data_IF_391286440595
#
_entry.id   IF_391286440595
#
_cell.length_a   1.000
_cell.length_b   1.000
_cell.length_c   1.000
_cell.angle_alpha   90.00
_cell.angle_beta   90.00
_cell.angle_gamma   90.00
#
_symmetry.space_group_name_H-M   'P 1'
#
loop_
_entity.id
_entity.type
_entity.pdbx_description
1 polymer ?
#
# COMPACT_ATOMS: atom_id res chain seq x y z
N UNK A 1 54.27 30.50 31.85
CA UNK A 1 54.08 29.11 31.24
C UNK A 1 53.51 28.25 31.78
N UNK A 2 52.34 27.87 31.58
CA UNK A 2 51.73 26.77 31.56
C UNK A 2 50.53 27.15 31.18
N UNK A 3 50.03 25.82 30.14
CA UNK A 3 49.17 25.89 28.74
C UNK A 3 47.57 25.46 29.35
N UNK A 4 47.00 26.21 29.03
CA UNK A 4 45.23 26.03 28.87
C UNK A 4 45.29 26.07 27.64
N UNK A 5 45.17 25.24 26.73
CA UNK A 5 44.53 25.17 25.27
C UNK A 5 43.89 23.59 25.38
N UNK A 6 42.87 22.85 25.20
CA UNK A 6 42.46 21.84 24.83
C UNK A 6 41.39 21.74 25.67
N UNK A 7 40.36 22.15 25.34
CA UNK A 7 38.93 21.56 25.65
C UNK A 7 37.51 21.79 25.15
N UNK A 8 37.53 22.92 24.04
CA UNK A 8 36.14 23.44 23.11
C UNK A 8 36.03 22.76 22.41
N UNK A 9 37.30 22.48 21.47
CA UNK A 9 36.44 21.61 20.21
C UNK A 9 35.85 20.20 20.09
N UNK A 10 36.52 19.48 21.37
CA UNK A 10 35.64 17.81 21.08
C UNK A 10 34.64 17.62 20.99
N UNK A 11 33.92 18.83 22.27
CA UNK A 11 32.38 18.85 22.25
C UNK A 11 31.40 19.84 21.29
N UNK A 12 32.11 20.32 20.74
CA UNK A 12 31.56 21.45 19.80
C UNK A 12 30.84 20.33 18.08
N UNK A 13 32.20 19.77 17.96
CA UNK A 13 31.76 18.91 16.87
C UNK A 13 31.31 18.01 17.06
N UNK A 14 31.05 17.29 18.07
CA UNK A 14 30.23 16.18 18.45
C UNK A 14 28.71 16.37 18.04
N UNK A 15 28.48 17.61 18.45
CA UNK A 15 26.57 18.27 18.39
C UNK A 15 26.59 18.61 17.04
N UNK A 16 27.24 19.32 15.87
CA UNK A 16 27.04 19.90 14.59
C UNK A 16 27.45 17.78 13.97
N UNK A 17 27.79 17.02 14.40
CA UNK A 17 28.18 15.50 14.05
C UNK A 17 26.76 15.00 14.14
N UNK A 18 26.24 15.02 15.50
CA UNK A 18 24.78 14.68 15.70
C UNK A 18 23.69 15.23 14.76
N UNK A 19 23.95 16.68 14.50
CA UNK A 19 22.62 17.11 13.42
C UNK A 19 22.67 16.65 11.98
N UNK A 20 24.38 16.68 12.02
CA UNK A 20 24.29 15.85 10.45
C UNK A 20 23.62 14.00 10.53
N UNK A 21 23.89 13.58 11.29
CA UNK A 21 22.96 12.28 11.35
C UNK A 21 21.97 12.39 11.16
N UNK A 22 21.13 13.03 12.25
CA UNK A 22 19.53 13.53 12.25
C UNK A 22 18.95 13.71 10.44
N UNK A 23 19.82 14.57 9.69
CA UNK A 23 19.11 15.49 8.94
C UNK A 23 19.48 13.62 7.95
N UNK A 24 20.98 13.56 8.23
CA UNK A 24 20.79 12.35 6.96
C UNK A 24 19.60 10.78 7.30
N UNK A 25 19.47 10.71 8.55
CA UNK A 25 18.13 9.58 8.77
C UNK A 25 17.11 10.15 8.21
N UNK A 26 16.40 10.97 8.30
CA UNK A 26 15.43 11.76 7.05
C UNK A 26 15.56 11.26 5.85
N UNK A 27 16.40 11.78 5.03
CA UNK A 27 16.94 11.36 3.77
C UNK A 27 17.12 10.37 2.96
N UNK A 28 17.77 9.34 4.17
CA UNK A 28 17.71 7.94 4.05
C UNK A 28 16.45 7.41 4.36
N UNK A 29 15.57 7.69 5.24
CA UNK A 29 14.39 7.26 5.17
C UNK A 29 12.91 7.43 4.02
N UNK A 30 13.80 8.74 3.49
CA UNK A 30 12.84 9.19 2.19
C UNK A 30 13.32 8.53 1.29
N UNK A 31 14.58 7.97 1.17
CA UNK A 31 15.69 7.72 -0.32
C UNK A 31 15.04 5.88 -0.20
N UNK A 32 14.87 5.52 1.16
CA UNK A 32 14.24 3.76 1.01
C UNK A 32 12.88 3.67 0.77
N UNK A 33 12.15 4.67 1.21
CA UNK A 33 10.54 5.30 0.72
C UNK A 33 10.72 4.90 -0.74
N UNK A 34 11.26 5.79 -1.63
CA UNK A 34 11.74 6.17 -2.96
C UNK A 34 11.49 4.57 -3.62
N UNK A 35 12.54 3.98 -3.18
CA UNK A 35 13.20 2.84 -3.68
C UNK A 35 12.08 1.86 -3.64
N UNK A 36 11.59 1.76 -2.50
CA UNK A 36 10.06 0.49 -2.18
C UNK A 36 9.36 0.73 -3.38
N UNK A 37 9.00 2.30 -3.34
CA UNK A 37 8.01 2.67 -5.03
C UNK A 37 8.46 1.86 -6.12
N UNK A 38 9.89 2.34 -6.78
CA UNK A 38 10.27 2.48 -7.42
C UNK A 38 10.58 0.52 -7.96
N UNK A 39 10.51 0.11 -6.99
CA UNK A 39 11.34 -1.61 -7.52
C UNK A 39 10.16 -2.32 -7.22
N UNK A 40 9.23 -2.04 -5.86
CA UNK A 40 8.14 -2.74 -5.67
C UNK A 40 7.25 -2.46 -6.63
N UNK A 41 6.77 -1.65 -7.19
CA UNK A 41 6.10 -1.85 -8.47
C UNK A 41 7.00 -2.60 -10.01
N UNK A 42 7.98 -2.14 -10.04
CA UNK A 42 8.62 -2.91 -11.21
C UNK A 42 8.62 -4.68 -10.84
N UNK A 43 8.65 -4.68 -9.66
CA UNK A 43 8.65 -6.30 -9.30
C UNK A 43 6.87 -6.76 -9.04
N UNK A 44 6.16 -6.03 -8.71
CA UNK A 44 4.61 -6.18 -9.02
C UNK A 44 4.36 -6.24 -10.48
N UNK A 45 4.54 -5.03 -11.30
CA UNK A 45 4.40 -5.57 -12.75
C UNK A 45 4.96 -6.80 -13.45
N UNK A 46 5.84 -7.09 -12.97
CA UNK A 46 6.99 -8.11 -13.41
C UNK A 46 5.91 -9.66 -13.25
N UNK A 47 5.98 -9.55 -11.90
CA UNK A 47 4.99 -10.92 -11.22
C UNK A 47 3.70 -10.62 -12.20
N UNK A 48 3.33 -10.02 -12.28
CA UNK A 48 1.99 -10.14 -13.36
C UNK A 48 2.07 -10.54 -14.59
N UNK A 49 3.27 -9.91 -15.43
CA UNK A 49 3.71 -10.51 -16.95
C UNK A 49 3.92 -11.98 -16.75
N UNK A 50 4.83 -12.49 -15.85
CA UNK A 50 5.72 -13.83 -15.59
C UNK A 50 4.98 -14.39 -15.12
N UNK A 51 3.64 -14.10 -13.76
CA UNK A 51 3.45 -14.91 -12.71
C UNK A 51 4.53 -15.71 -11.74
N UNK A 52 3.92 -15.65 -10.75
CA UNK A 52 4.51 -15.41 -9.27
C UNK A 52 5.61 -17.56 -9.62
N UNK A 53 5.13 -18.10 -9.72
CA UNK A 53 6.09 -19.29 -10.20
C UNK A 53 7.44 -18.61 -10.64
N UNK A 54 8.19 -17.56 -11.29
CA UNK A 54 8.76 -17.19 -11.61
C UNK A 54 9.93 -15.94 -11.10
N UNK A 55 9.52 -16.08 -10.22
CA UNK A 55 10.39 -15.26 -8.59
C UNK A 55 11.81 -14.67 -9.13
N UNK A 56 12.23 -16.25 -8.98
CA UNK A 56 13.90 -16.28 -9.38
C UNK A 56 14.61 -15.66 -10.88
N UNK A 57 13.60 -15.54 -11.62
CA UNK A 57 14.28 -14.99 -12.73
C UNK A 57 13.63 -13.11 -12.27
N UNK A 58 12.21 -12.86 -11.94
CA UNK A 58 12.31 -11.55 -11.82
C UNK A 58 13.21 -10.92 -11.09
N UNK A 59 13.64 -11.43 -9.92
CA UNK A 59 14.87 -11.03 -9.39
C UNK A 59 16.16 -10.60 -10.07
N UNK A 60 16.24 -11.78 -10.36
CA UNK A 60 17.69 -11.62 -10.76
C UNK A 60 17.43 -10.65 -12.22
N UNK A 61 16.67 -10.08 -12.70
CA UNK A 61 16.38 -8.84 -13.40
C UNK A 61 16.24 -7.95 -13.22
N UNK A 62 15.77 -7.71 -11.64
CA UNK A 62 15.56 -6.14 -11.05
C UNK A 62 16.71 -5.50 -9.94
N UNK A 63 17.41 -6.47 -9.70
CA UNK A 63 18.45 -6.49 -8.02
C UNK A 63 19.65 -5.74 -8.51
N UNK A 64 19.75 -6.26 -9.98
CA UNK A 64 21.24 -5.43 -10.39
C UNK A 64 21.27 -3.80 -10.30
N UNK A 65 19.73 -3.39 -10.84
CA UNK A 65 20.02 -2.12 -10.95
C UNK A 65 19.47 -1.34 -9.53
N UNK A 66 18.36 -2.08 -8.65
CA UNK A 66 18.24 -1.45 -7.22
C UNK A 66 19.69 -1.68 -6.31
N UNK A 67 20.30 -2.81 -6.71
CA UNK A 67 21.99 -2.76 -5.81
C UNK A 67 22.55 -1.93 -6.47
N UNK A 68 22.28 -1.67 -7.38
CA UNK A 68 23.47 -0.26 -7.91
C UNK A 68 23.61 1.30 -7.49
N UNK A 69 22.24 1.08 -7.43
CA UNK A 69 21.36 2.78 -6.86
C UNK A 69 21.40 2.62 -5.28
N UNK A 70 21.37 1.87 -4.70
CA UNK A 70 21.65 1.77 -3.49
C UNK A 70 23.10 1.82 -3.00
N UNK A 71 23.58 1.09 -3.81
CA UNK A 71 25.56 1.34 -3.20
C UNK A 71 25.89 2.98 -3.43
N UNK A 72 25.32 3.36 -4.68
CA UNK A 72 25.93 4.83 -4.78
C UNK A 72 25.20 5.59 -3.95
N UNK A 73 23.81 5.57 -3.49
CA UNK A 73 23.43 6.01 -2.34
C UNK A 73 24.13 6.14 -1.04
N UNK A 74 24.65 5.14 -0.87
CA UNK A 74 25.74 4.74 0.77
C UNK A 74 27.33 5.31 0.06
N UNK A 75 27.99 5.26 -0.75
CA UNK A 75 28.91 5.68 -0.89
C UNK A 75 28.78 7.64 -1.11
N UNK A 76 27.68 7.89 -1.59
CA UNK A 76 27.36 9.63 -1.35
C UNK A 76 27.21 9.77 0.01
N UNK A 77 26.06 8.66 1.10
CA UNK A 77 25.98 8.93 2.55
C UNK A 77 27.41 9.17 3.31
N UNK A 78 28.19 8.10 2.93
CA UNK A 78 29.80 8.11 3.30
C UNK A 78 30.33 9.04 3.17
N UNK A 79 30.54 9.95 1.95
CA UNK A 79 30.92 11.27 1.77
C UNK A 79 30.56 12.37 2.24
N UNK A 80 29.44 12.34 2.49
CA UNK A 80 28.71 13.62 3.31
C UNK A 80 28.87 13.64 4.64
N UNK A 81 28.37 12.24 5.56
CA UNK A 81 29.51 11.83 6.31
C UNK A 81 30.62 12.38 7.32
N UNK A 82 31.67 12.18 6.24
CA UNK A 82 32.75 12.37 6.03
C UNK A 82 33.59 13.62 6.01
N UNK A 83 32.74 14.72 5.43
CA UNK A 83 32.69 15.18 4.47
C UNK A 83 33.32 16.91 6.05
N UNK A 84 34.45 17.90 5.40
CA UNK A 84 34.44 18.91 6.09
C UNK A 84 33.37 20.34 5.85
N UNK A 85 33.40 20.93 6.71
CA UNK A 85 32.33 22.14 6.86
C UNK A 85 32.00 22.57 5.90
N UNK A 86 33.35 23.16 5.17
CA UNK A 86 33.70 23.90 3.66
C UNK A 86 33.04 22.91 2.80
N UNK A 87 32.72 22.36 2.59
CA UNK A 87 32.55 20.94 1.35
C UNK A 87 30.88 20.59 1.42
N UNK A 88 30.56 20.79 3.35
CA UNK A 88 29.51 19.78 3.71
C UNK A 88 28.12 20.23 2.71
N UNK A 89 27.67 21.83 2.64
CA UNK A 89 26.79 21.88 1.44
C UNK A 89 27.07 21.01 0.54
N UNK A 90 27.72 21.14 0.11
CA UNK A 90 28.18 20.62 -1.66
C UNK A 90 27.86 18.86 -1.86
N UNK A 91 28.40 18.26 -0.58
CA UNK A 91 28.04 16.72 -0.53
C UNK A 91 26.57 16.27 -0.05
N UNK A 92 25.78 17.38 0.79
CA UNK A 92 24.76 17.76 1.22
C UNK A 92 23.83 17.52 -0.40
N UNK A 93 24.11 18.44 -1.39
CA UNK A 93 23.59 18.36 -2.30
C UNK A 93 24.15 17.51 -3.14
N UNK A 94 24.85 16.66 -3.08
CA UNK A 94 25.06 15.53 -4.10
C UNK A 94 24.38 14.38 -3.64
N UNK A 95 24.13 14.01 -2.20
CA UNK A 95 23.68 12.62 -1.82
C UNK A 95 21.68 12.98 -2.15
N UNK A 96 21.26 14.58 -1.67
CA UNK A 96 19.77 14.68 -2.14
C UNK A 96 19.77 14.42 -3.55
N UNK A 97 20.72 14.71 -4.69
CA UNK A 97 20.19 14.28 -5.74
C UNK A 97 20.17 13.16 -6.04
N UNK A 98 20.49 12.24 -5.54
CA UNK A 98 19.98 10.54 -5.48
C UNK A 98 18.63 10.55 -5.75
N UNK A 99 18.37 10.46 -4.04
CA UNK A 99 16.87 11.09 -3.61
C UNK A 99 15.82 11.79 -4.66
N UNK A 100 16.21 12.89 -4.90
CA UNK A 100 15.50 13.64 -6.39
C UNK A 100 15.40 13.02 -7.17
N UNK A 101 16.54 11.58 -7.80
CA UNK A 101 16.65 11.05 -9.07
C UNK A 101 15.38 10.11 -8.91
N UNK A 102 15.65 9.50 -8.08
CA UNK A 102 14.37 8.53 -7.82
C UNK A 102 13.28 8.88 -7.76
N UNK A 103 12.58 9.70 -7.04
CA UNK A 103 11.52 10.49 -6.90
C UNK A 103 11.04 11.12 -8.09
N UNK A 104 11.68 11.70 -8.94
CA UNK A 104 11.60 12.31 -10.21
C UNK A 104 11.04 10.71 -11.03
N UNK A 105 12.45 9.80 -11.27
CA UNK A 105 12.21 8.57 -11.43
C UNK A 105 10.25 7.79 -11.73
N UNK A 106 9.75 7.69 -10.24
CA UNK A 106 8.40 7.34 -9.88
C UNK A 106 7.89 8.53 -10.38
N UNK A 107 7.79 10.10 -10.74
CA UNK A 107 6.95 10.96 -10.96
C UNK A 107 6.80 10.40 -12.63
N UNK A 108 7.69 10.40 -13.43
CA UNK A 108 7.90 9.78 -14.89
C UNK A 108 6.79 8.56 -15.15
N UNK A 109 7.15 7.22 -14.19
CA UNK A 109 6.14 6.33 -14.26
C UNK A 109 5.23 6.84 -14.15
N UNK A 110 4.04 7.50 -12.93
CA UNK A 110 2.86 7.80 -13.26
C UNK A 110 2.46 8.66 -14.13
N UNK A 111 2.81 9.59 -15.09
CA UNK A 111 2.99 10.01 -16.07
C UNK A 111 2.84 9.12 -17.77
N UNK A 112 3.73 8.06 -17.32
CA UNK A 112 4.30 7.13 -18.69
C UNK A 112 2.49 5.92 -18.27
N UNK A 113 2.35 5.60 -17.43
CA UNK A 113 1.63 4.84 -16.82
C UNK A 113 -0.36 5.68 -17.51
N UNK A 114 -0.62 6.92 -16.97
CA UNK A 114 -1.37 7.80 -17.61
C UNK A 114 -1.55 7.88 -19.14
N UNK A 115 -0.51 8.07 -19.62
CA UNK A 115 -0.42 7.87 -21.19
C UNK A 115 -1.08 6.71 -21.80
N UNK A 116 -0.35 5.75 -21.05
CA UNK A 116 -0.41 4.14 -21.68
C UNK A 116 -1.84 3.78 -21.22
N UNK A 117 -2.36 4.53 -20.36
CA UNK A 117 -3.82 3.83 -20.26
C UNK A 117 -4.52 5.06 -21.22
N UNK A 118 -4.41 6.19 -21.60
CA UNK A 118 -5.17 6.68 -22.81
C UNK A 118 -4.94 6.13 -23.88
N UNK A 119 -3.66 5.98 -24.37
CA UNK A 119 -3.89 4.89 -25.66
C UNK A 119 -4.25 3.76 -25.35
N UNK A 120 -4.58 3.47 -24.44
CA UNK A 120 -6.10 2.23 -24.25
C UNK A 120 -5.01 1.00 -24.26
N UNK A 121 -3.78 0.77 -23.66
CA UNK A 121 -2.63 -0.49 -23.52
C UNK A 121 -3.28 -1.13 -22.56
N UNK A 122 -3.18 -2.33 -22.53
CA UNK A 122 -3.90 -3.48 -21.69
C UNK A 122 -3.09 -3.85 -20.10
N UNK A 123 -4.23 -3.46 -19.48
CA UNK A 123 -4.03 -4.00 -18.13
C UNK A 123 -3.08 -2.51 -17.29
N UNK A 124 -3.64 -1.32 -17.75
CA UNK A 124 -2.82 -0.83 -17.35
C UNK A 124 -3.97 0.40 -16.35
N UNK A 125 -4.99 -0.01 -16.30
CA UNK A 125 -6.05 0.24 -15.45
C UNK A 125 -5.38 -0.39 -13.65
N UNK A 126 -5.01 -1.81 -13.81
CA UNK A 126 -4.18 -2.27 -12.91
C UNK A 126 -2.89 -1.71 -12.86
N UNK A 127 -2.26 -1.43 -13.36
CA UNK A 127 -0.63 -1.21 -13.03
C UNK A 127 -1.02 0.47 -12.02
N UNK A 128 -2.06 1.26 -12.68
CA UNK A 128 -1.60 2.58 -12.00
C UNK A 128 -2.71 2.07 -10.38
N UNK A 129 -3.40 1.16 -10.20
CA UNK A 129 -3.76 0.53 -8.91
C UNK A 129 -2.57 0.17 -8.42
N UNK A 130 -2.09 -0.53 -8.99
CA UNK A 130 -0.39 -1.12 -8.48
C UNK A 130 -0.24 0.29 -7.62
N UNK A 131 0.69 1.16 -8.85
CA UNK A 131 1.17 2.12 -8.87
C UNK A 131 0.80 2.99 -7.57
N UNK A 132 -0.65 3.59 -7.38
CA UNK A 132 -1.32 4.03 -6.31
C UNK A 132 -1.50 2.76 -5.19
N UNK A 133 -1.43 2.00 -4.44
CA UNK A 133 -1.52 1.48 -3.58
C UNK A 133 0.07 1.57 -2.95
N UNK A 134 1.02 1.05 -4.07
CA UNK A 134 2.32 1.18 -3.28
C UNK A 134 2.74 2.54 -2.67
N UNK A 135 2.50 3.48 -3.52
CA UNK A 135 2.80 4.76 -3.03
C UNK A 135 1.87 5.19 -1.44
N UNK A 136 0.96 4.51 -1.71
CA UNK A 136 -0.08 4.50 -0.30
C UNK A 136 1.00 3.73 1.15
N UNK A 137 1.32 2.38 0.46
CA UNK A 137 1.87 1.80 1.42
C UNK A 137 2.85 2.35 2.24
N UNK A 138 3.40 3.36 1.11
CA UNK A 138 5.11 3.48 1.17
C UNK A 138 4.48 5.09 2.01
N UNK A 139 3.62 5.74 2.38
CA UNK A 139 3.49 7.20 2.77
C UNK A 139 3.79 8.06 1.75
N UNK A 140 3.49 8.05 0.35
CA UNK A 140 3.65 9.11 -0.45
C UNK A 140 2.38 9.18 -1.30
N UNK A 141 1.52 9.76 0.00
CA UNK A 141 0.48 10.09 0.02
C UNK A 141 0.12 11.13 -1.06
N UNK A 142 0.71 12.18 -1.62
CA UNK A 142 0.84 13.16 -2.99
C UNK A 142 0.46 11.97 -4.33
N UNK A 143 1.68 11.32 -4.62
CA UNK A 143 1.72 10.14 -5.47
C UNK A 143 0.20 9.41 -5.87
N UNK A 144 -0.30 9.00 -4.32
CA UNK A 144 -1.26 8.41 -4.27
C UNK A 144 -2.69 8.85 -4.60
N UNK A 145 -2.89 10.03 -4.47
CA UNK A 145 -3.66 11.02 -4.68
C UNK A 145 -3.56 11.49 -6.23
N UNK A 146 -2.70 11.57 -7.22
CA UNK A 146 -2.57 12.06 -8.15
C UNK A 146 -3.10 10.99 -9.26
N UNK A 147 -2.80 9.54 -8.66
CA UNK A 147 -3.26 8.49 -9.74
C UNK A 147 -4.39 8.21 -9.38
N UNK A 148 -5.27 8.23 -7.80
CA UNK A 148 -6.70 7.86 -7.27
C UNK A 148 -7.61 9.23 -8.18
N UNK A 149 -7.32 10.27 -7.85
CA UNK A 149 -7.45 11.21 -9.10
C UNK A 149 -7.42 11.56 -10.27
N UNK A 150 -6.66 11.04 -11.37
CA UNK A 150 -6.38 10.28 -12.59
C UNK A 150 -7.72 9.08 -12.60
N UNK A 151 -7.63 8.00 -12.11
CA UNK A 151 -8.82 7.06 -12.01
C UNK A 151 -10.31 7.62 -12.01
N UNK A 152 -10.13 8.29 -10.93
CA UNK A 152 -11.23 8.93 -11.01
C UNK A 152 -12.44 9.84 -12.32
N UNK A 153 -10.88 10.71 -12.79
CA UNK A 153 -11.31 11.58 -13.97
C UNK A 153 -11.53 10.27 -14.96
N UNK A 154 -10.72 9.31 -15.01
CA UNK A 154 -11.40 8.61 -16.26
C UNK A 154 -12.46 7.57 -16.17
N UNK A 155 -13.04 7.94 -14.99
CA UNK A 155 -14.56 6.73 -14.32
C UNK A 155 -14.02 5.43 -13.82
N UNK A 156 -12.60 5.27 -13.65
CA UNK A 156 -12.54 4.50 -12.89
C UNK A 156 -12.32 4.02 -11.41
N UNK A 157 -13.63 3.28 -11.04
CA UNK A 157 -14.30 2.94 -9.77
C UNK A 157 -12.91 2.25 -8.70
N UNK A 158 -12.17 2.00 -9.20
CA UNK A 158 -11.33 1.78 -8.27
C UNK A 158 -9.92 2.76 -7.55
N UNK A 159 -10.20 4.30 -7.83
CA UNK A 159 -9.90 5.08 -7.44
C UNK A 159 -10.50 5.54 -6.14
N UNK A 160 -11.65 5.40 -5.56
CA UNK A 160 -13.14 5.80 -4.86
C UNK A 160 -12.06 4.52 -3.61
N UNK A 161 -11.70 3.20 -4.03
CA UNK A 161 -11.13 2.43 -3.08
C UNK A 161 -9.64 3.03 -2.70
N UNK A 162 -8.96 3.24 -3.52
CA UNK A 162 -7.83 4.18 -3.49
C UNK A 162 -7.79 5.36 -2.39
N UNK A 163 -8.52 6.53 -2.96
CA UNK A 163 -8.95 7.38 -1.87
C UNK A 163 -9.61 6.77 -0.14
N UNK A 164 -10.42 6.14 -0.32
CA UNK A 164 -10.67 5.56 1.24
C UNK A 164 -9.71 4.63 1.97
N UNK A 165 -9.19 4.37 1.31
CA UNK A 165 -7.77 3.44 1.82
C UNK A 165 -6.94 4.15 2.69
N UNK A 166 -6.63 5.68 1.68
CA UNK A 166 -5.85 6.66 2.05
C UNK A 166 -6.09 7.56 3.20
N UNK A 167 -7.86 7.89 2.87
CA UNK A 167 -8.26 9.07 4.29
C UNK A 167 -7.98 8.17 5.48
N UNK A 168 -8.12 6.71 5.31
CA UNK A 168 -8.02 5.88 6.57
C UNK A 168 -7.48 5.52 7.01
N UNK A 169 -5.98 5.76 6.40
CA UNK A 169 -4.34 6.04 7.01
C UNK A 169 -4.08 6.92 7.59
N UNK A 170 -4.38 8.53 7.33
CA UNK A 170 -4.83 9.46 7.91
C UNK A 170 -5.76 9.50 9.16
N UNK A 171 -6.55 8.52 8.87
CA UNK A 171 -7.57 8.82 10.87
C UNK A 171 -8.99 9.36 10.11
N UNK A 172 -8.70 10.03 8.88
CA UNK A 172 -10.27 10.34 8.12
C UNK A 172 -11.45 10.00 7.98
N UNK A 173 -11.65 8.88 9.46
CA UNK A 173 -12.43 7.86 8.66
C UNK A 173 -13.83 8.49 7.82
N UNK A 174 -14.53 9.51 8.02
CA UNK A 174 -15.66 10.07 8.09
C UNK A 174 -15.48 10.01 5.64
N UNK A 175 -14.73 11.10 5.54
CA UNK A 175 -14.23 11.17 4.45
C UNK A 175 -13.72 9.31 4.08
N UNK A 176 -12.97 8.46 4.60
CA UNK A 176 -12.78 7.23 4.09
C UNK A 176 -14.17 6.43 3.80
N UNK A 177 -15.13 6.58 4.60
CA UNK A 177 -16.63 6.17 4.46
C UNK A 177 -17.41 7.28 3.22
N UNK A 178 -17.12 8.26 3.33
CA UNK A 178 -17.90 8.69 1.64
C UNK A 178 -17.30 7.84 0.92
N UNK A 179 -16.12 8.40 0.32
CA UNK A 179 -15.38 7.32 -0.87
C UNK A 179 -16.17 6.27 -0.84
N UNK A 180 -15.75 5.09 0.07
CA UNK A 180 -16.57 3.82 -0.20
C UNK A 180 -18.00 3.56 -0.28
N UNK A 181 -18.58 4.49 -0.22
CA UNK A 181 -20.29 4.62 -0.08
C UNK A 181 -20.12 4.92 -1.38
N UNK A 182 -19.75 6.26 -2.07
CA UNK A 182 -19.33 6.20 -3.79
C UNK A 182 -19.38 4.92 -4.76
N UNK A 183 -18.44 4.47 -4.13
CA UNK A 183 -18.07 3.43 -4.86
C UNK A 183 -19.04 2.56 -5.11
N UNK A 184 -19.47 2.12 -3.86
CA UNK A 184 -20.43 1.08 -3.71
C UNK A 184 -21.42 1.22 -4.70
N UNK A 185 -22.24 2.92 -4.54
CA UNK A 185 -22.96 3.32 -5.22
C UNK A 185 -22.88 2.98 -6.98
N UNK A 186 -21.71 2.96 -7.59
CA UNK A 186 -21.72 3.14 -8.92
C UNK A 186 -20.95 1.84 -9.03
N UNK A 187 -21.28 0.94 -8.27
CA UNK A 187 -21.17 -0.77 -8.39
C UNK A 187 -19.33 -1.32 -8.28
N UNK A 188 -18.18 -0.26 -7.50
CA UNK A 188 -17.40 -1.13 -7.06
C UNK A 188 -17.60 -2.55 -6.19
N UNK A 189 -17.20 -3.67 -6.57
CA UNK A 189 -17.06 -4.91 -5.99
C UNK A 189 -16.53 -4.33 -4.61
N UNK A 190 -15.43 -4.04 -4.32
CA UNK A 190 -14.40 -4.30 -3.28
C UNK A 190 -15.30 -3.11 -2.09
N UNK A 191 -16.23 -2.11 -2.50
CA UNK A 191 -16.35 -1.12 -1.73
C UNK A 191 -16.86 -1.26 -0.54
N UNK A 192 -18.00 -2.26 -0.56
CA UNK A 192 -19.00 -3.04 0.52
C UNK A 192 -18.15 -3.48 1.37
N UNK A 193 -16.73 -4.36 1.45
CA UNK A 193 -16.44 -5.02 1.74
C UNK A 193 -14.98 -4.20 2.47
N UNK A 194 -14.54 -3.20 1.73
CA UNK A 194 -14.55 -1.74 2.79
C UNK A 194 -14.74 -1.01 3.53
N UNK A 195 -16.14 -1.17 3.57
CA UNK A 195 -16.82 -0.39 4.56
C UNK A 195 -16.91 -1.40 5.76
N UNK A 196 -17.35 -2.69 5.41
CA UNK A 196 -17.68 -3.39 6.54
C UNK A 196 -16.08 -3.20 7.29
N UNK A 197 -14.77 -2.95 6.97
CA UNK A 197 -13.52 -3.08 7.81
C UNK A 197 -13.45 -1.86 8.05
N UNK A 198 -14.27 -0.71 7.46
CA UNK A 198 -14.02 0.85 8.41
C UNK A 198 -15.10 0.95 9.50
N UNK A 199 -16.42 0.65 9.50
CA UNK A 199 -16.87 0.32 10.75
C UNK A 199 -16.26 -0.49 11.78
N UNK A 200 -15.80 -1.88 11.14
CA UNK A 200 -15.61 -2.50 11.99
C UNK A 200 -13.93 -2.29 12.91
N UNK A 201 -13.68 -1.26 12.17
CA UNK A 201 -12.19 -0.75 12.89
C UNK A 201 -12.81 0.22 13.81
N UNK A 202 -13.75 1.31 13.38
CA UNK A 202 -14.68 2.44 14.85
C UNK A 202 -15.16 1.64 15.25
N UNK A 203 -15.46 0.33 15.71
CA UNK A 203 -15.91 -0.33 16.86
C UNK A 203 -17.56 -0.18 16.26
N UNK A 204 -18.09 0.05 15.17
CA UNK A 204 -19.58 -0.03 15.13
C UNK A 204 -20.12 -1.45 14.10
N UNK A 205 -19.80 -2.23 15.22
CA UNK A 205 -19.82 -3.83 14.67
C UNK A 205 -21.64 -4.53 14.02
N UNK A 206 -22.26 -3.59 14.06
CA UNK A 206 -23.84 -4.07 13.42
C UNK A 206 -23.90 -3.40 11.92
N UNK A 207 -22.31 -2.38 11.94
CA UNK A 207 -22.62 -1.84 10.83
C UNK A 207 -21.40 -2.27 9.67
N UNK A 208 -20.54 -2.96 10.57
CA UNK A 208 -19.59 -3.81 10.17
C UNK A 208 -20.20 -4.91 9.66
N UNK A 209 -20.83 -5.69 10.11
CA UNK A 209 -21.96 -7.12 10.08
C UNK A 209 -22.95 -7.11 8.59
N UNK A 210 -23.60 -5.55 8.22
CA UNK A 210 -24.22 -5.61 7.61
C UNK A 210 -23.35 -5.10 6.01
N UNK A 211 -22.52 -4.69 6.29
CA UNK A 211 -21.97 -4.49 4.98
C UNK A 211 -20.83 -5.90 4.43
N UNK A 212 -20.75 -6.67 5.64
CA UNK A 212 -19.73 -7.91 5.12
C UNK A 212 -20.81 -8.95 4.62
N UNK A 213 -21.96 -8.52 5.02
CA UNK A 213 -23.29 -9.43 4.48
C UNK A 213 -23.50 -8.98 2.66
N UNK A 214 -23.12 -7.88 2.73
CA UNK A 214 -23.41 -7.02 1.46
C UNK A 214 -22.96 -7.37 0.75
N UNK A 215 -21.63 -7.31 1.02
CA UNK A 215 -20.53 -7.99 -0.31
C UNK A 215 -20.50 -9.60 -0.14
N UNK A 216 -20.54 -10.11 0.61
CA UNK A 216 -20.86 -11.83 0.34
C UNK A 216 -22.27 -11.80 -0.44
N UNK A 217 -23.06 -10.74 -0.34
CA UNK A 217 -24.40 -11.26 -1.09
C UNK A 217 -24.13 -10.75 -2.74
N UNK A 218 -23.88 -9.33 -2.41
CA UNK A 218 -23.87 -9.11 -4.39
C UNK A 218 -22.01 -9.28 -5.11
N UNK A 219 -20.88 -9.85 -4.18
CA UNK A 219 -20.19 -10.26 -4.95
C UNK A 219 -19.56 -11.20 -4.90
N UNK A 220 -20.04 -12.47 -4.07
CA UNK A 220 -19.64 -13.49 -3.42
C UNK A 220 -18.16 -13.64 -2.39
N UNK A 221 -17.73 -12.61 -1.97
CA UNK A 221 -16.60 -11.92 -1.24
C UNK A 221 -16.14 -13.05 -0.28
N UNK A 222 -15.16 -14.00 -0.44
CA UNK A 222 -14.65 -14.58 0.57
C UNK A 222 -14.21 -13.83 1.33
N UNK A 223 -13.41 -12.71 1.49
CA UNK A 223 -12.52 -12.01 2.35
C UNK A 223 -13.61 -11.53 3.27
N UNK A 224 -14.86 -10.89 3.32
CA UNK A 224 -15.76 -10.37 3.55
C UNK A 224 -16.75 -11.61 4.99
N UNK A 225 -16.31 -12.96 4.14
CA UNK A 225 -17.13 -14.33 5.00
C UNK A 225 -16.11 -14.77 6.14
N UNK A 226 -14.53 -14.53 5.41
CA UNK A 226 -13.29 -14.77 6.69
C UNK A 226 -13.74 -13.28 7.84
N UNK A 227 -13.94 -12.04 7.57
CA UNK A 227 -13.90 -10.86 8.10
C UNK A 227 -15.30 -11.10 9.53
N UNK A 228 -15.96 -11.51 8.09
CA UNK A 228 -17.81 -11.90 9.58
C UNK A 228 -17.62 -12.74 10.33
N UNK A 229 -16.83 -13.92 10.29
CA UNK A 229 -16.25 -15.03 10.98
C UNK A 229 -15.34 -14.40 12.00
N UNK A 230 -14.13 -13.69 12.05
CA UNK A 230 -13.72 -13.01 13.13
C UNK A 230 -14.95 -12.06 13.79
N UNK A 231 -15.87 -11.32 13.09
CA UNK A 231 -16.52 -10.49 14.24
C UNK A 231 -17.69 -11.49 14.78
N UNK A 232 -17.85 -12.58 14.53
CA UNK A 232 -18.96 -13.26 15.30
C UNK A 232 -18.07 -13.90 16.25
N UNK A 233 -16.74 -14.49 16.32
CA UNK A 233 -15.72 -14.45 17.22
C UNK A 233 -15.92 -14.22 18.57
N UNK A 234 -15.49 -12.30 18.11
CA UNK A 234 -15.45 -11.38 18.84
C UNK A 234 -16.88 -11.14 19.89
N UNK A 235 -17.82 -11.10 19.18
CA UNK A 235 -19.33 -10.99 20.10
C UNK A 235 -19.69 -12.22 20.56
N UNK A 236 -18.89 -13.60 20.64
CA UNK A 236 -19.16 -14.70 21.77
C UNK A 236 -19.51 -15.90 20.40
N UNK A 237 -20.28 -15.61 19.50
CA UNK A 237 -20.93 -16.28 18.79
C UNK A 237 -20.27 -17.24 18.11
N UNK A 238 -19.39 -18.62 19.01
CA UNK A 238 -18.56 -19.03 18.50
C UNK A 238 -18.66 -20.50 17.26
N UNK A 239 -19.99 -21.12 17.03
CA UNK A 239 -20.53 -22.15 16.41
C UNK A 239 -20.51 -21.38 15.03
N UNK A 240 -21.24 -20.08 14.74
CA UNK A 240 -21.18 -19.38 13.38
C UNK A 240 -19.64 -18.96 13.31
N UNK A 241 -18.55 -18.48 14.12
CA UNK A 241 -17.53 -18.44 13.53
C UNK A 241 -16.53 -19.25 13.03
N UNK A 242 -16.85 -20.30 13.68
CA UNK A 242 -16.05 -21.83 13.47
C UNK A 242 -16.44 -21.94 12.29
N UNK A 243 -17.97 -22.17 11.61
CA UNK A 243 -18.35 -22.54 10.07
C UNK A 243 -17.78 -21.41 9.06
N UNK A 244 -17.80 -20.22 9.25
CA UNK A 244 -17.86 -19.01 8.30
C UNK A 244 -16.32 -19.47 8.08
N UNK A 245 -15.45 -19.25 9.19
CA UNK A 245 -13.91 -19.60 8.84
C UNK A 245 -13.69 -20.62 7.99
N UNK A 246 -14.17 -21.91 8.21
CA UNK A 246 -13.56 -22.65 7.72
C UNK A 246 -14.04 -22.81 6.12
N UNK A 247 -15.50 -21.94 6.03
CA UNK A 247 -15.62 -22.03 4.57
C UNK A 247 -14.94 -21.57 3.82
N UNK A 248 -14.78 -20.14 4.37
CA UNK A 248 -13.41 -18.85 3.96
C UNK A 248 -12.24 -19.60 3.57
N UNK A 249 -11.79 -20.06 4.46
CA UNK A 249 -10.51 -21.36 4.13
C UNK A 249 -10.13 -21.96 3.09
N UNK A 250 -11.30 -22.92 3.10
CA UNK A 250 -11.68 -23.95 1.58
C UNK A 250 -11.66 -23.17 0.19
N UNK A 251 -12.83 -22.10 0.52
CA UNK A 251 -12.96 -21.57 -0.57
C UNK A 251 -11.72 -20.44 -1.11
N UNK A 252 -10.80 -20.04 -0.32
CA UNK A 252 -9.59 -19.08 -0.63
C UNK A 252 -8.65 -19.89 -1.26
N UNK A 253 -8.01 -21.40 -0.69
CA UNK A 253 -6.97 -21.99 -0.97
C UNK A 253 -7.45 -23.27 -1.73
N UNK A 254 -8.88 -23.66 -1.80
CA UNK A 254 -8.87 -24.44 -3.07
C UNK A 254 -8.86 -25.95 -2.73
N UNK A 255 -8.45 -26.27 -1.55
CA UNK A 255 -7.29 -27.51 -1.10
C UNK A 255 -8.87 -28.65 -0.87
N UNK A 256 -9.64 -28.24 -0.41
CA UNK A 256 -11.11 -29.05 0.06
C UNK A 256 -12.17 -28.93 -1.09
N UNK A 257 -12.92 -29.45 -1.33
CA UNK A 257 -14.46 -29.26 -1.93
C UNK A 257 -15.24 -28.85 -0.43
N UNK A 258 -16.26 -27.82 -0.58
CA UNK A 258 -17.37 -27.56 0.41
C UNK A 258 -18.29 -28.87 0.61
N UNK A 259 -18.69 -29.64 1.83
CA UNK A 259 -19.74 -30.17 2.23
C UNK A 259 -20.35 -29.80 2.04
N UNK A 260 -21.86 -30.82 1.36
CA UNK A 260 -23.22 -30.33 1.21
C UNK A 260 -23.79 -29.39 2.30
N UNK A 261 -23.55 -29.13 3.31
CA UNK A 261 -23.92 -28.47 4.20
C UNK A 261 -23.24 -27.22 4.34
N UNK A 262 -22.14 -26.94 3.84
CA UNK A 262 -21.23 -25.71 4.07
C UNK A 262 -21.40 -25.31 2.47
N UNK A 263 -22.21 -25.40 1.34
CA UNK A 263 -22.56 -25.17 0.44
C UNK A 263 -23.93 -24.64 0.69
N UNK A 264 -24.77 -25.23 1.39
CA UNK A 264 -26.10 -24.71 1.60
C UNK A 264 -25.44 -23.40 2.43
N UNK A 265 -24.90 -23.03 3.17
CA UNK A 265 -24.76 -22.02 4.24
C UNK A 265 -24.23 -21.32 3.19
N UNK A 266 -23.32 -21.19 2.41
CA UNK A 266 -22.82 -20.38 1.26
C UNK A 266 -23.59 -19.66 0.89
N UNK A 267 -24.41 -21.03 0.24
CA UNK A 267 -25.63 -20.26 -0.85
C UNK A 267 -26.57 -19.07 -0.44
N UNK A 268 -27.44 -19.94 0.57
CA UNK A 268 -28.18 -18.36 1.83
C UNK A 268 -27.48 -17.39 1.78
N UNK A 269 -25.55 -17.81 2.13
CA UNK A 269 -25.43 -15.85 2.44
C UNK A 269 -25.88 -15.20 1.34
N UNK A 270 -25.51 -15.51 -0.44
CA UNK A 270 -25.70 -15.12 -2.05
C UNK A 270 -27.20 -14.81 -2.03
N UNK A 271 -28.08 -15.53 -1.86
CA UNK A 271 -29.25 -15.25 -1.73
C UNK A 271 -29.84 -13.66 -1.49
N UNK A 272 -30.64 -13.17 -2.73
CA UNK A 272 -31.26 -12.60 -2.34
C UNK A 272 -32.85 -13.09 -1.55
N UNK A 273 -33.57 -11.72 -0.92
CA UNK A 273 -34.61 -12.61 -0.35
C UNK A 273 -35.70 -12.55 -1.12
N UNK A 274 -36.00 -12.22 -2.64
CA UNK A 274 -37.06 -12.72 -3.84
C UNK A 274 -36.57 -13.62 -4.64
N UNK A 275 -35.57 -14.38 -3.93
CA UNK A 275 -35.62 -15.98 -4.72
C UNK A 275 -36.33 -17.18 -3.63
N UNK A 276 -36.81 -16.39 -2.28
CA UNK A 276 -37.96 -17.04 -1.44
C UNK A 276 -39.29 -17.55 -1.68
N UNK A 277 -39.70 -17.10 -2.95
CA UNK A 277 -41.29 -16.94 -2.73
C UNK A 277 -41.28 -17.92 -4.13
#
# INVERSE_FOLDING_TARGET
MRIYYLKGDFYYEGMRKMDKEKIFEKINSQFKQQMNIKYGFKEKKRINQLGFNNLKKIVDEISPTYVLEMFYFEEAKKTYLTSLPEDETKEFMNLTKFLHNVKNDNLKTIEELKEKYILNEENYDLYLQYFGDICRYCDEYEMAEKIYGFQLEQGLTDGFIGFGLLDKKICEYLEAGKCFMYGHKIGNKKAAYNLGCLYYEVGQTEFAEYWFKTAIKENADVDALAELGCLYQNSGKVKKSSQLKKIAEKLMFKEDELTITEEMIWNKMRETEDERA
#
